data_IF_575885384540
#
_entry.id   IF_575885384540
#
_cell.length_a   1.000
_cell.length_b   1.000
_cell.length_c   1.000
_cell.angle_alpha   90.00
_cell.angle_beta   90.00
_cell.angle_gamma   90.00
#
_symmetry.space_group_name_H-M   'P 1'
#
loop_
_entity.id
_entity.type
_entity.pdbx_description
1 polymer ?
#
# COMPACT_ATOMS: atom_id res chain seq x y z
N UNK A 1 8.66 4.36 -2.13
CA UNK A 1 7.78 3.61 -3.08
C UNK A 1 7.67 2.33 -3.49
N UNK A 2 8.64 1.35 -3.45
CA UNK A 2 8.94 0.13 -3.37
C UNK A 2 7.61 -0.64 -2.74
N UNK A 3 7.40 -0.05 -1.12
CA UNK A 3 6.24 -0.45 -0.84
C UNK A 3 4.93 -0.19 -1.09
N UNK A 4 4.84 0.66 -1.55
CA UNK A 4 3.50 1.18 -2.65
C UNK A 4 3.38 0.39 -3.86
N UNK A 5 4.41 -0.06 -4.30
CA UNK A 5 4.37 -1.90 -5.20
C UNK A 5 3.77 -2.71 -4.65
N UNK A 6 5.01 -3.47 -3.18
CA UNK A 6 4.84 -4.48 -3.17
C UNK A 6 3.26 -4.95 -2.14
N UNK A 7 2.53 -3.94 -1.67
CA UNK A 7 1.63 -4.08 -0.51
C UNK A 7 0.16 -4.18 -1.51
N UNK A 8 -0.24 -3.64 -2.65
CA UNK A 8 -1.00 -4.44 -3.64
C UNK A 8 -0.59 -5.33 -4.48
N UNK A 9 0.66 -5.35 -4.76
CA UNK A 9 1.03 -7.11 -5.43
C UNK A 9 0.95 -7.97 -3.98
N UNK A 10 1.01 -8.12 -3.13
CA UNK A 10 0.82 -8.86 -2.08
C UNK A 10 -0.78 -9.41 -1.38
N UNK A 11 -1.62 -8.18 -2.15
CA UNK A 11 -2.98 -8.74 -1.71
C UNK A 11 -3.52 -8.99 -3.65
N UNK A 12 -3.08 -8.83 -4.58
CA UNK A 12 -3.22 -10.26 -6.17
C UNK A 12 -2.52 -10.91 -5.93
N UNK A 13 -1.67 -11.13 -5.56
CA UNK A 13 -1.02 -12.78 -5.17
C UNK A 13 -2.05 -13.91 -4.47
N UNK A 14 -2.39 -13.19 -3.17
CA UNK A 14 -3.79 -13.43 -2.11
C UNK A 14 -4.40 -14.20 -2.88
N UNK A 15 -5.36 -13.00 -3.77
CA UNK A 15 -6.38 -13.59 -4.34
C UNK A 15 -6.78 -14.07 -5.91
N UNK A 16 -5.20 -14.48 -5.72
CA UNK A 16 -5.16 -15.54 -6.63
C UNK A 16 -4.32 -16.71 -6.93
N UNK A 17 -4.71 -17.00 -5.46
CA UNK A 17 -4.19 -18.59 -4.88
C UNK A 17 -5.17 -19.05 -4.22
N UNK A 18 -6.40 -18.31 -4.00
CA UNK A 18 -7.01 -18.25 -3.30
C UNK A 18 -8.32 -19.57 -3.54
N UNK A 19 -8.26 -20.78 -2.71
CA UNK A 19 -9.17 -22.07 -3.35
C UNK A 19 -11.06 -21.77 -3.35
N UNK A 20 -11.30 -19.92 -2.60
CA UNK A 20 -13.04 -20.00 -3.24
C UNK A 20 -13.08 -19.54 -4.21
N UNK A 21 -11.74 -19.37 -5.20
CA UNK A 21 -12.21 -18.80 -6.68
C UNK A 21 -13.12 -17.26 -6.54
N UNK A 22 -12.89 -16.69 -5.75
CA UNK A 22 -14.31 -15.76 -6.15
C UNK A 22 -13.58 -14.82 -7.00
N UNK A 23 -14.04 -14.05 -8.26
CA UNK A 23 -13.51 -12.92 -9.01
C UNK A 23 -13.85 -11.91 -8.51
N UNK A 24 -12.25 -11.71 -8.51
CA UNK A 24 -11.71 -9.84 -7.93
C UNK A 24 -11.84 -9.28 -9.32
N UNK A 25 -12.73 -8.22 -8.68
CA UNK A 25 -13.63 -7.24 -9.85
C UNK A 25 -12.96 -5.86 -9.27
N UNK A 26 -12.30 -5.02 -9.96
CA UNK A 26 -11.79 -4.16 -9.58
C UNK A 26 -13.05 -2.98 -10.18
N UNK A 27 -13.50 -2.15 -9.15
CA UNK A 27 -14.83 -1.05 -9.27
C UNK A 27 -16.02 -1.45 -10.00
N UNK A 28 -15.94 -3.20 -9.73
CA UNK A 28 -17.24 -3.97 -10.62
C UNK A 28 -17.06 -3.21 -11.97
N UNK A 29 -15.57 -3.15 -13.00
CA UNK A 29 -15.50 -3.03 -13.91
C UNK A 29 -15.27 -4.10 -15.13
N UNK A 30 -14.63 -4.91 -14.41
CA UNK A 30 -13.85 -6.39 -15.48
C UNK A 30 -13.86 -7.25 -14.28
N UNK A 31 -13.34 -8.53 -14.56
CA UNK A 31 -12.85 -9.36 -13.82
C UNK A 31 -11.21 -9.32 -14.14
N UNK A 32 -10.50 -9.10 -13.02
CA UNK A 32 -9.43 -9.10 -12.98
C UNK A 32 -8.74 -10.34 -12.68
N UNK A 33 -7.85 -10.76 -13.75
CA UNK A 33 -7.21 -12.28 -14.36
C UNK A 33 -6.54 -12.45 -13.11
N UNK A 34 -6.12 -13.67 -12.82
CA UNK A 34 -5.30 -13.81 -11.51
C UNK A 34 -3.96 -14.52 -12.14
N UNK A 35 -2.80 -14.20 -11.05
CA UNK A 35 -1.55 -14.40 -11.44
C UNK A 35 -1.30 -16.11 -11.68
N UNK A 36 -0.76 -15.99 -12.57
CA UNK A 36 -0.07 -17.68 -12.78
C UNK A 36 0.79 -18.09 -11.96
N UNK A 37 0.26 -18.40 -10.40
CA UNK A 37 0.18 -19.13 -9.39
C UNK A 37 -0.63 -20.61 -8.65
N UNK A 38 0.05 -21.58 -8.43
CA UNK A 38 -0.82 -22.27 -8.08
C UNK A 38 -1.56 -22.25 -6.72
N UNK A 39 -3.19 -22.46 -6.75
CA UNK A 39 -3.66 -22.52 -5.29
C UNK A 39 -3.59 -23.76 -4.57
N UNK A 40 -3.38 -23.06 -3.20
CA UNK A 40 -3.10 -23.90 -2.70
C UNK A 40 -3.92 -23.28 -1.22
N UNK A 41 -4.31 -23.86 -0.02
CA UNK A 41 -4.27 -23.70 1.25
C UNK A 41 -3.35 -23.02 2.02
N UNK A 42 -1.63 -23.52 1.63
CA UNK A 42 -0.56 -23.13 2.31
C UNK A 42 0.19 -22.31 1.15
N UNK A 43 -0.01 -21.84 0.16
CA UNK A 43 -0.17 -20.48 -0.72
C UNK A 43 -1.00 -19.15 -0.17
N UNK A 44 -2.32 -19.74 0.22
CA UNK A 44 -3.19 -18.34 0.47
C UNK A 44 -3.36 -17.98 1.82
N UNK A 45 -2.50 -19.19 2.95
CA UNK A 45 -1.79 -18.70 4.62
C UNK A 45 -0.89 -18.11 4.39
N UNK A 46 0.26 -18.69 3.06
CA UNK A 46 1.72 -17.70 3.33
C UNK A 46 1.10 -16.29 2.80
N UNK A 47 0.48 -16.12 1.48
CA UNK A 47 0.22 -14.66 0.90
C UNK A 47 -0.60 -13.89 1.95
N UNK A 48 -1.79 -14.63 2.76
CA UNK A 48 -2.13 -13.88 3.93
C UNK A 48 -1.42 -13.10 5.01
N UNK A 49 -0.22 -14.07 5.54
CA UNK A 49 0.70 -13.56 6.27
C UNK A 49 1.19 -12.48 6.05
N UNK A 50 2.07 -12.84 4.26
CA UNK A 50 3.13 -11.76 3.88
C UNK A 50 2.08 -10.18 3.74
N UNK A 51 0.49 -9.91 3.39
CA UNK A 51 0.05 -8.98 3.19
C UNK A 51 -0.43 -8.59 4.48
N UNK A 52 -0.26 -9.40 5.78
CA UNK A 52 -1.08 -8.54 7.01
C UNK A 52 0.68 -8.08 7.41
N UNK A 53 1.54 -9.06 7.29
CA UNK A 53 2.65 -7.96 7.98
C UNK A 53 2.81 -6.47 6.89
N UNK A 54 2.84 -6.73 5.74
CA UNK A 54 3.14 -5.10 4.90
C UNK A 54 1.90 -4.40 5.48
N UNK A 55 1.01 -4.49 5.52
CA UNK A 55 -0.40 -3.76 6.39
C UNK A 55 0.17 -3.45 7.30
N UNK A 56 0.38 -4.03 8.10
CA UNK A 56 1.39 -3.32 9.77
C UNK A 56 2.20 -2.45 9.56
N UNK A 57 3.50 -3.24 8.51
CA UNK A 57 4.28 -2.01 8.57
C UNK A 57 4.16 -0.53 7.57
N UNK A 58 2.93 -0.68 6.48
CA UNK A 58 3.01 0.15 6.20
C UNK A 58 1.94 1.30 7.02
N UNK A 59 1.41 0.86 7.91
CA UNK A 59 0.79 1.78 8.95
C UNK A 59 1.84 2.51 9.54
N UNK A 60 2.89 1.54 9.99
CA UNK A 60 4.29 2.26 10.85
C UNK A 60 4.95 3.21 9.99
N UNK A 61 5.02 3.37 8.76
CA UNK A 61 5.94 4.11 7.74
C UNK A 61 5.05 5.66 7.34
N UNK A 62 3.68 5.29 7.39
CA UNK A 62 2.91 6.36 7.46
C UNK A 62 2.59 7.24 8.78
N UNK A 63 2.88 6.68 9.69
CA UNK A 63 2.26 7.45 10.82
C UNK A 63 4.11 8.24 11.43
N UNK A 64 4.83 7.36 10.82
CA UNK A 64 6.55 7.63 11.02
C UNK A 64 6.59 8.81 10.00
N UNK A 65 5.81 8.88 8.88
CA UNK A 65 6.44 9.74 7.50
C UNK A 65 5.35 11.10 8.11
N UNK A 66 4.32 11.28 8.54
CA UNK A 66 3.52 12.18 9.48
C UNK A 66 4.41 12.87 10.42
N UNK A 67 4.43 12.02 11.33
CA UNK A 67 5.66 12.47 12.38
C UNK A 67 6.56 13.61 12.16
N UNK A 68 7.15 12.96 11.27
CA UNK A 68 8.49 13.66 10.17
C UNK A 68 7.76 14.97 10.02
N UNK A 69 6.36 14.93 9.36
CA UNK A 69 6.29 16.17 8.51
C UNK A 69 6.36 16.90 9.48
N UNK A 70 5.40 16.86 10.90
CA UNK A 70 4.73 17.52 12.21
C UNK A 70 5.83 17.85 12.75
N UNK A 71 7.04 17.54 12.99
CA UNK A 71 8.52 17.47 13.24
C UNK A 71 8.98 18.72 12.64
N UNK A 72 9.13 18.60 11.14
CA UNK A 72 9.47 19.98 10.26
C UNK A 72 8.61 21.40 10.64
N UNK A 73 6.99 21.17 10.71
CA UNK A 73 6.26 21.93 10.75
C UNK A 73 6.68 22.56 12.38
N UNK A 74 6.47 21.80 13.29
CA UNK A 74 6.27 22.54 14.77
C UNK A 74 7.77 22.81 15.09
N UNK A 75 8.72 22.06 14.99
CA UNK A 75 9.89 21.94 15.78
C UNK A 75 10.95 23.15 14.78
N UNK A 76 11.50 22.82 13.78
CA UNK A 76 11.76 22.97 12.68
C UNK A 76 11.56 24.08 11.83
N UNK A 77 10.35 24.56 12.19
CA UNK A 77 9.87 25.81 11.41
C UNK A 77 9.86 25.79 9.75
N UNK A 78 9.90 24.64 9.31
CA UNK A 78 10.10 25.18 7.58
C UNK A 78 9.01 24.48 6.77
N UNK A 79 9.10 24.83 5.69
CA UNK A 79 8.02 24.67 5.02
C UNK A 79 7.85 23.12 3.75
N UNK A 80 8.42 22.47 4.23
CA UNK A 80 8.16 20.90 4.07
C UNK A 80 6.44 20.67 3.99
N UNK A 81 5.66 20.69 4.99
CA UNK A 81 4.89 20.38 5.08
C UNK A 81 3.52 21.27 4.37
N UNK A 82 3.58 22.50 4.18
CA UNK A 82 3.07 23.07 3.80
C UNK A 82 3.39 23.12 2.08
N UNK A 83 4.37 22.97 1.33
CA UNK A 83 4.68 22.50 0.11
C UNK A 83 4.00 21.15 -0.59
N UNK A 84 3.05 20.19 0.08
CA UNK A 84 2.38 19.11 0.47
C UNK A 84 1.24 19.52 0.13
N UNK A 85 0.55 20.30 0.75
CA UNK A 85 -0.83 21.25 0.99
C UNK A 85 -0.96 22.03 -0.11
N UNK A 86 -0.14 23.35 0.09
CA UNK A 86 -0.18 24.41 -1.33
C UNK A 86 1.06 24.16 -1.89
N UNK A 87 0.92 23.74 -3.44
CA UNK A 87 2.32 23.46 -3.95
C UNK A 87 2.57 24.93 -4.59
N UNK A 88 3.72 25.45 -3.77
CA UNK A 88 3.64 26.96 -4.15
C UNK A 88 4.20 26.69 -5.71
N UNK A 89 2.89 27.60 -6.40
CA UNK A 89 3.81 28.27 -7.61
C UNK A 89 4.82 29.09 -7.36
N UNK A 90 5.55 28.85 -7.89
CA UNK A 90 7.11 29.41 -7.77
C UNK A 90 6.79 31.35 -7.80
N UNK A 91 6.80 32.28 -6.89
CA UNK A 91 6.51 33.19 -6.96
C UNK A 91 8.22 33.88 -6.51
N UNK A 92 9.10 34.13 -7.75
CA UNK A 92 10.39 34.31 -7.84
C UNK A 92 10.38 35.82 -6.79
#
# INVERSE_FOLDING_TARGET
>A
YAFQIALPLSGWALVSVSTLEIPTMPFNLFVLPNLPLAESDAAESFWTSVHWYLAYAGIGLVALHIAAALRHHFLLRDSVLTRMITPSSGRE
#
